data_IF_170891290912
#
_entry.id   IF_170891290912
#
_cell.length_a   1.000
_cell.length_b   1.000
_cell.length_c   1.000
_cell.angle_alpha   90.00
_cell.angle_beta   90.00
_cell.angle_gamma   90.00
#
_symmetry.space_group_name_H-M   'P 1'
#
loop_
_entity.id
_entity.type
_entity.pdbx_description
1 polymer ?
#
# COMPACT_ATOMS: atom_id res chain seq x y z
N UNK A 1 -3.63 13.76 1.63
CA UNK A 1 -3.21 12.63 0.46
C UNK A 1 -4.37 12.39 -0.39
N UNK A 2 -4.53 12.87 -2.10
CA UNK A 2 -5.53 12.47 -2.64
C UNK A 2 -5.08 11.83 -3.99
N UNK A 3 -5.28 10.76 -4.75
CA UNK A 3 -5.13 10.28 -5.89
C UNK A 3 -5.23 11.13 -6.79
N UNK A 4 -4.34 11.32 -7.93
CA UNK A 4 -4.54 12.36 -8.66
C UNK A 4 -4.16 11.70 -10.35
N UNK A 5 -3.43 10.54 -10.30
CA UNK A 5 -3.62 9.60 -11.50
C UNK A 5 -3.96 7.76 -11.59
N UNK A 6 -3.34 6.74 -11.00
CA UNK A 6 -3.80 5.36 -11.09
C UNK A 6 -3.26 5.38 -9.56
N UNK A 7 -4.53 4.93 -8.49
CA UNK A 7 -4.29 3.58 -7.76
C UNK A 7 -4.11 2.30 -7.61
N UNK A 8 -2.78 2.17 -7.03
CA UNK A 8 -2.51 0.56 -6.60
C UNK A 8 -2.54 0.57 -5.31
N UNK A 9 -2.89 -1.20 -5.31
CA UNK A 9 -2.56 -1.36 -3.86
C UNK A 9 -1.29 -2.78 -4.29
N UNK A 10 -0.52 -2.53 -3.22
CA UNK A 10 0.78 -3.38 -3.38
C UNK A 10 0.88 -4.24 -1.71
N UNK A 11 0.71 -5.33 -1.97
CA UNK A 11 1.02 -6.02 -1.27
C UNK A 11 2.68 -7.14 -1.18
N UNK A 12 3.48 -6.42 -0.07
CA UNK A 12 4.70 -7.27 0.09
C UNK A 12 4.52 -8.62 0.74
N UNK A 13 5.17 -9.22 0.25
CA UNK A 13 5.05 -10.59 0.81
C UNK A 13 6.97 -11.18 0.67
N UNK A 14 6.96 -12.29 2.25
CA UNK A 14 8.52 -12.54 2.21
C UNK A 14 8.35 -14.05 1.42
N UNK A 15 8.46 -14.31 0.06
CA UNK A 15 9.28 -15.11 -0.93
C UNK A 15 9.22 -16.40 -0.21
N UNK A 16 9.84 -16.57 0.85
CA UNK A 16 10.79 -17.56 1.51
C UNK A 16 9.51 -18.79 2.55
N UNK A 17 9.06 -17.27 3.50
CA UNK A 17 7.87 -18.04 4.40
C UNK A 17 6.26 -17.23 4.16
N UNK A 18 6.01 -17.05 2.63
CA UNK A 18 5.04 -16.21 2.13
C UNK A 18 3.68 -15.56 3.26
N UNK A 19 4.61 -14.87 4.15
CA UNK A 19 4.16 -13.75 5.11
C UNK A 19 4.08 -12.52 4.62
N UNK A 20 2.94 -12.47 4.70
CA UNK A 20 2.72 -10.77 4.45
C UNK A 20 3.34 -10.05 5.31
N UNK A 21 4.00 -9.15 4.59
CA UNK A 21 5.46 -8.20 5.15
C UNK A 21 4.71 -6.87 5.94
N UNK A 22 3.95 -6.08 4.29
CA UNK A 22 3.71 -4.75 4.63
C UNK A 22 2.33 -4.31 3.77
N UNK A 23 1.56 -3.57 3.32
CA UNK A 23 0.74 -3.03 2.44
C UNK A 23 0.92 -1.95 2.00
N UNK A 24 0.46 -1.28 0.68
CA UNK A 24 0.37 0.11 0.72
C UNK A 24 -0.60 0.93 -0.95
N UNK A 25 -0.61 2.16 -0.73
CA UNK A 25 -1.56 2.75 -1.54
C UNK A 25 -0.70 3.67 -2.35
N UNK A 26 -0.24 3.16 -3.30
CA UNK A 26 0.33 4.25 -4.26
C UNK A 26 -0.25 5.39 -5.64
N UNK A 27 -0.25 6.43 -5.58
CA UNK A 27 -0.30 6.90 -6.74
C UNK A 27 0.77 7.15 -7.77
N UNK A 28 0.07 6.33 -8.77
CA UNK A 28 1.27 6.31 -9.87
C UNK A 28 0.79 6.08 -11.57
N UNK A 29 1.60 6.27 -12.73
CA UNK A 29 0.68 6.33 -13.75
C UNK A 29 0.68 4.37 -14.35
N UNK A 30 1.87 3.88 -13.81
CA UNK A 30 2.18 2.11 -13.88
C UNK A 30 2.31 1.34 -13.16
N UNK A 31 2.15 -0.15 -13.45
CA UNK A 31 3.04 -0.86 -12.36
C UNK A 31 4.22 -1.11 -12.30
N UNK A 32 5.06 -0.25 -13.25
CA UNK A 32 6.69 -0.64 -12.68
C UNK A 32 7.15 0.49 -12.13
N UNK A 33 6.51 1.73 -12.12
CA UNK A 33 6.83 2.81 -11.02
C UNK A 33 6.27 2.42 -9.97
N UNK A 34 5.22 1.94 -9.40
CA UNK A 34 4.86 1.21 -8.24
C UNK A 34 5.77 0.75 -7.44
N UNK A 35 6.58 -0.38 -8.70
CA UNK A 35 7.21 -1.40 -7.84
C UNK A 35 9.21 -0.39 -7.75
N UNK A 36 8.93 0.45 -8.33
CA UNK A 36 10.08 1.44 -7.78
C UNK A 36 9.99 2.22 -6.82
N UNK A 37 9.30 2.30 -6.52
CA UNK A 37 8.73 3.28 -5.13
C UNK A 37 8.86 2.46 -4.39
N UNK A 38 8.33 1.19 -4.56
CA UNK A 38 7.90 0.71 -2.88
C UNK A 38 9.53 -0.09 -3.01
N UNK A 39 10.25 -0.31 -3.77
CA UNK A 39 12.07 -0.91 -3.50
C UNK A 39 12.43 0.21 -2.50
N UNK A 40 12.00 1.24 -3.58
CA UNK A 40 13.36 2.55 -2.72
C UNK A 40 12.72 2.70 -1.22
N UNK A 41 11.47 2.76 -0.84
CA UNK A 41 10.64 3.16 0.30
C UNK A 41 11.10 1.68 1.17
N UNK A 42 10.76 1.04 1.42
CA UNK A 42 10.53 -0.53 1.64
C UNK A 42 12.00 -0.97 2.50
N UNK A 43 12.95 -0.20 1.41
CA UNK A 43 14.65 -1.05 1.20
C UNK A 43 14.83 -2.28 1.37
N UNK A 44 13.70 -3.22 0.57
CA UNK A 44 13.23 -4.22 0.81
C UNK A 44 14.56 -4.88 -0.43
N UNK A 45 14.80 -6.12 0.02
CA UNK A 45 15.36 -6.86 -1.49
C UNK A 45 14.65 -7.71 -2.41
N UNK A 46 14.35 -7.27 -3.94
CA UNK A 46 13.24 -7.63 -4.34
C UNK A 46 13.40 -9.14 -5.10
N UNK A 47 15.08 -9.76 -4.27
CA UNK A 47 15.06 -11.26 -4.48
C UNK A 47 14.39 -12.20 -3.53
N UNK A 48 14.20 -11.58 -2.14
CA UNK A 48 13.50 -11.89 -1.24
C UNK A 48 12.11 -11.94 -1.07
N UNK A 49 11.09 -10.44 -1.31
CA UNK A 49 10.19 -10.34 -1.49
C UNK A 49 9.44 -10.28 -2.78
N UNK A 50 8.02 -10.52 -2.72
CA UNK A 50 7.06 -10.91 -3.76
C UNK A 50 6.45 -9.32 -3.18
N UNK A 51 6.14 -8.57 -4.89
CA UNK A 51 5.56 -7.54 -4.86
C UNK A 51 3.94 -8.12 -5.75
N UNK A 52 2.92 -8.14 -5.21
CA UNK A 52 1.44 -8.00 -5.31
C UNK A 52 1.15 -6.90 -5.73
N UNK A 53 1.33 -6.42 -7.06
CA UNK A 53 0.38 -5.31 -7.38
C UNK A 53 -0.99 -5.06 -8.25
N UNK A 54 -1.94 -4.65 -7.48
CA UNK A 54 -3.22 -4.58 -7.75
C UNK A 54 -3.94 -3.52 -7.97
N UNK A 55 -3.98 -2.93 -9.66
CA UNK A 55 -4.91 -1.93 -9.93
C UNK A 55 -6.23 -1.32 -8.89
N UNK A 56 -6.46 -0.37 -8.24
CA UNK A 56 -8.08 0.03 -8.05
C UNK A 56 -8.52 1.27 -8.41
N UNK A 57 -9.77 1.38 -8.21
CA UNK A 57 -10.21 2.73 -8.46
C UNK A 57 -9.70 3.49 -8.04
N UNK A 58 -10.08 4.59 -8.04
CA UNK A 58 -9.56 6.15 -7.42
C UNK A 58 -10.48 6.58 -6.03
N UNK A 59 -11.96 5.67 -6.25
CA UNK A 59 -12.93 6.11 -5.50
C UNK A 59 -12.52 5.28 -4.38
N UNK A 60 -11.88 3.81 -4.58
CA UNK A 60 -12.09 2.48 -3.72
C UNK A 60 -10.90 3.09 -2.90
N UNK A 61 -9.63 3.65 -3.45
CA UNK A 61 -8.46 3.86 -2.49
C UNK A 61 -8.63 5.24 -2.17
N UNK A 62 -8.78 6.27 -2.44
CA UNK A 62 -9.60 7.31 -1.52
C UNK A 62 -10.52 7.18 -0.71
N UNK A 63 -11.28 6.07 -0.64
CA UNK A 63 -12.48 5.80 0.37
C UNK A 63 -11.47 5.21 1.67
N UNK A 64 -10.16 4.40 1.24
CA UNK A 64 -9.73 3.61 1.78
C UNK A 64 -8.40 4.81 2.81
N UNK A 65 -8.23 5.74 2.13
CA UNK A 65 -7.75 6.77 2.59
C UNK A 65 -8.26 7.57 3.71
N UNK A 66 -9.68 7.65 3.59
CA UNK A 66 -10.98 8.04 4.75
C UNK A 66 -10.98 7.38 5.48
N UNK A 67 -10.75 5.94 5.45
CA UNK A 67 -11.51 5.36 6.62
C UNK A 67 -10.62 5.06 7.97
N UNK A 68 -10.85 4.72 9.17
CA UNK A 68 -10.61 5.25 10.27
C UNK A 68 -10.86 3.83 11.07
N UNK A 69 -9.79 3.45 11.79
CA UNK A 69 -10.00 2.02 12.66
C UNK A 69 -10.78 2.09 13.79
N UNK A 70 -11.37 1.55 14.40
CA UNK A 70 -12.80 1.59 15.33
C UNK A 70 -12.69 2.40 16.40
N UNK A 71 -11.46 3.06 16.92
CA UNK A 71 -10.58 3.77 17.80
C UNK A 71 -10.57 5.23 17.06
N UNK A 72 -11.12 5.53 15.48
CA UNK A 72 -10.62 6.77 15.45
C UNK A 72 -10.13 7.40 14.44
N UNK A 73 -8.20 6.22 14.52
CA UNK A 73 -7.48 6.51 13.67
C UNK A 73 -7.70 5.90 12.43
N UNK A 74 -6.76 6.60 11.57
CA UNK A 74 -6.66 6.28 9.88
C UNK A 74 -6.21 4.97 10.23
N UNK A 75 -6.75 3.92 8.77
CA UNK A 75 -6.03 2.78 8.69
C UNK A 75 -4.67 2.57 7.78
N UNK A 76 -4.50 4.09 7.76
CA UNK A 76 -3.04 4.04 6.73
C UNK A 76 -2.40 5.29 7.37
N UNK A 77 -0.92 5.49 6.83
CA UNK A 77 0.10 6.33 7.29
C UNK A 77 0.52 6.80 6.23
N UNK A 78 0.25 8.05 6.07
CA UNK A 78 0.90 8.65 4.68
C UNK A 78 2.46 8.44 4.96
N UNK A 79 3.31 8.13 3.87
CA UNK A 79 5.21 7.44 3.75
C UNK A 79 5.29 8.52 3.24
N UNK A 80 4.98 9.17 2.08
CA UNK A 80 5.62 10.51 1.12
C UNK A 80 4.41 10.85 0.54
N UNK A 81 4.22 11.85 0.49
CA UNK A 81 2.50 12.83 -0.10
C UNK A 81 3.05 13.05 -1.51
N UNK A 82 4.41 13.83 -1.27
CA UNK A 82 4.75 14.16 -2.68
C UNK A 82 4.90 13.67 -4.03
N UNK A 83 5.64 12.29 -3.56
CA UNK A 83 4.89 10.99 -4.14
C UNK A 83 3.98 9.93 -4.07
N UNK A 84 2.90 10.25 -3.52
CA UNK A 84 1.66 9.59 -2.99
C UNK A 84 1.85 8.33 -2.84
N UNK A 85 2.21 8.30 -1.68
CA UNK A 85 2.32 7.09 -0.90
C UNK A 85 2.18 6.96 0.49
N UNK A 86 0.98 6.18 0.83
CA UNK A 86 0.44 5.64 1.90
C UNK A 86 0.92 4.17 2.51
N UNK A 87 1.43 4.00 3.82
CA UNK A 87 1.43 2.55 4.40
C UNK A 87 0.25 2.38 4.69
N UNK A 88 -0.76 1.03 4.46
CA UNK A 88 -1.36 0.25 5.29
C UNK A 88 -1.34 -0.11 6.47
N UNK A 89 -2.12 0.44 7.69
CA UNK A 89 -1.85 -0.12 9.08
C UNK A 89 -2.96 -1.23 9.04
N UNK A 90 -2.17 -2.10 9.14
CA UNK A 90 -2.95 -3.51 9.88
C UNK A 90 -2.61 -3.78 10.82
N UNK A 91 -3.63 -2.87 11.87
CA UNK A 91 -3.64 -3.50 13.18
C UNK A 91 -4.19 -5.12 13.23
N UNK A 92 -4.07 -5.96 14.46
CA UNK A 92 -4.21 -7.12 14.81
C UNK A 92 -5.68 -7.57 14.90
N UNK A 93 -6.72 -6.18 14.50
CA UNK A 93 -7.80 -7.33 15.15
C UNK A 93 -8.32 -7.26 13.66
N UNK A 94 -7.96 -7.22 12.51
CA UNK A 94 -7.93 -8.24 11.70
C UNK A 94 -8.13 -7.25 10.01
N UNK A 95 -7.93 -7.93 9.10
CA UNK A 95 -7.91 -7.47 7.76
C UNK A 95 -9.26 -6.66 7.68
N UNK A 96 -8.70 -5.26 6.78
CA UNK A 96 -10.21 -4.88 6.70
C UNK A 96 -10.84 -5.51 4.90
N UNK A 97 -10.47 -6.71 4.89
CA UNK A 97 -11.03 -7.20 3.36
C UNK A 97 -11.51 -8.65 3.62
N UNK A 98 -11.63 -8.92 5.05
CA UNK A 98 -12.68 -10.37 5.62
C UNK A 98 -14.13 -10.05 5.89
#
# INVERSE_FOLDING_TARGET
MEIKQKAFFVEVENKFTHQFYKGFVVDAEDKNSVTQIIISICKIDPLSYDLKISEVSAEAANSFLEDTLPNGDLKHKVIDEDIGVAEMVYNSMGNPYE
#
